data_IF_328993224508
#
_entry.id   IF_328993224508
#
_cell.length_a   1.000
_cell.length_b   1.000
_cell.length_c   1.000
_cell.angle_alpha   90.00
_cell.angle_beta   90.00
_cell.angle_gamma   90.00
#
_symmetry.space_group_name_H-M   'P 1'
#
loop_
_entity.id
_entity.type
_entity.pdbx_description
1 polymer ?
#
# COMPACT_ATOMS: atom_id res chain seq x y z
N UNK A 1 23.40 -8.11 -56.36
CA UNK A 1 23.61 -8.35 -54.74
C UNK A 1 21.77 -7.99 -54.46
N UNK A 2 22.01 -8.69 -53.06
CA UNK A 2 20.69 -8.52 -52.88
C UNK A 2 20.98 -8.11 -51.13
N UNK A 3 20.51 -6.53 -50.94
CA UNK A 3 20.97 -6.09 -49.87
C UNK A 3 20.01 -6.85 -48.48
N UNK A 4 20.64 -7.61 -47.75
CA UNK A 4 20.33 -8.10 -46.89
C UNK A 4 20.12 -6.54 -45.63
N UNK A 5 19.43 -5.93 -45.06
CA UNK A 5 18.90 -5.89 -44.28
C UNK A 5 19.37 -5.79 -42.96
N UNK A 6 20.65 -5.83 -42.26
CA UNK A 6 21.04 -5.84 -41.37
C UNK A 6 19.92 -5.47 -40.24
N UNK A 7 19.74 -5.97 -38.96
CA UNK A 7 18.84 -5.55 -37.91
C UNK A 7 19.19 -4.96 -37.24
N UNK A 8 18.34 -3.27 -37.52
CA UNK A 8 19.49 -2.04 -36.13
C UNK A 8 19.70 -2.75 -35.28
N UNK A 9 21.48 -2.07 -34.79
CA UNK A 9 21.62 -2.30 -33.19
C UNK A 9 20.45 -1.74 -32.21
N UNK A 10 19.81 -2.54 -31.67
CA UNK A 10 19.34 -2.27 -30.60
C UNK A 10 20.02 -2.30 -29.46
N UNK A 11 20.08 -0.73 -29.20
CA UNK A 11 20.82 -0.54 -28.07
C UNK A 11 19.91 -1.07 -26.33
N UNK A 12 20.42 -1.57 -25.87
CA UNK A 12 19.64 -1.88 -24.55
C UNK A 12 19.37 -0.49 -23.43
N UNK A 13 18.68 -0.40 -22.71
CA UNK A 13 18.49 0.64 -21.55
C UNK A 13 19.63 -0.07 -20.51
N UNK A 14 20.34 1.48 -20.60
CA UNK A 14 21.47 1.18 -19.65
C UNK A 14 21.51 2.10 -18.20
N UNK A 15 21.89 1.60 -17.06
CA UNK A 15 21.56 1.95 -15.94
C UNK A 15 22.33 3.11 -15.58
N UNK A 16 21.28 4.35 -15.23
CA UNK A 16 21.66 6.00 -15.19
C UNK A 16 21.60 6.50 -16.58
N UNK A 17 21.17 6.31 -17.60
CA UNK A 17 21.67 6.10 -19.38
C UNK A 17 20.42 7.92 -19.23
N UNK A 18 19.61 7.61 -18.44
CA UNK A 18 18.25 9.15 -18.38
C UNK A 18 19.25 9.83 -17.96
N UNK A 19 20.25 9.92 -17.33
CA UNK A 19 21.00 11.07 -16.11
C UNK A 19 21.69 11.63 -17.21
N UNK A 20 21.46 13.76 -16.56
CA UNK A 20 21.83 14.33 -17.75
C UNK A 20 23.37 15.46 -16.66
N UNK A 21 22.87 15.19 -15.20
CA UNK A 21 23.73 15.72 -14.45
C UNK A 21 23.22 15.22 -13.52
N UNK A 22 24.49 14.90 -12.63
CA UNK A 22 24.61 14.45 -10.86
C UNK A 22 25.36 14.79 -9.96
N UNK A 23 24.78 15.51 -8.87
CA UNK A 23 25.56 15.80 -7.72
C UNK A 23 26.96 14.82 -7.64
N UNK A 24 27.97 15.28 -6.68
CA UNK A 24 29.03 14.78 -6.05
C UNK A 24 28.65 13.53 -6.01
N UNK A 25 29.33 12.28 -5.59
CA UNK A 25 29.01 11.49 -4.57
C UNK A 25 27.20 10.89 -5.01
N UNK A 26 27.10 9.59 -4.15
CA UNK A 26 26.20 8.79 -4.39
C UNK A 26 25.11 9.07 -3.38
N UNK A 27 24.75 11.24 -3.06
CA UNK A 27 23.86 11.85 -2.29
C UNK A 27 22.25 11.56 -2.64
N UNK A 28 22.96 11.54 -4.45
CA UNK A 28 21.24 11.13 -4.94
C UNK A 28 20.63 10.02 -5.28
N UNK A 29 20.68 8.81 -5.13
CA UNK A 29 21.04 7.81 -4.97
C UNK A 29 20.64 7.06 -4.21
N UNK A 30 19.55 6.37 -3.94
CA UNK A 30 19.28 5.35 -2.73
C UNK A 30 18.70 4.27 -3.00
N UNK A 31 19.10 2.93 -1.55
CA UNK A 31 18.73 2.03 -1.93
C UNK A 31 17.39 1.55 -1.46
N UNK A 32 15.98 0.81 -2.32
CA UNK A 32 15.07 0.77 -1.86
C UNK A 32 14.63 -0.33 -2.26
N UNK A 33 13.50 -0.79 -1.62
CA UNK A 33 12.74 -2.27 -1.75
C UNK A 33 11.58 -1.69 -3.22
N UNK A 34 11.76 -2.71 -4.14
CA UNK A 34 11.17 -2.62 -5.42
C UNK A 34 9.97 -3.62 -5.07
N UNK A 35 8.87 -3.18 -4.62
CA UNK A 35 7.51 -4.68 -4.81
C UNK A 35 7.55 -5.65 -5.82
N UNK A 36 7.41 -6.75 -5.47
CA UNK A 36 7.09 -7.80 -6.53
C UNK A 36 6.12 -7.59 -7.11
N UNK A 37 6.11 -8.35 -8.32
CA UNK A 37 5.36 -8.95 -9.61
C UNK A 37 5.97 -7.63 -10.96
N UNK A 38 6.72 -6.91 -11.07
CA UNK A 38 7.01 -6.04 -11.84
C UNK A 38 8.64 -6.21 -12.30
N UNK A 39 8.71 -6.04 -13.71
CA UNK A 39 9.83 -5.70 -14.09
C UNK A 39 10.21 -4.35 -14.07
N UNK A 40 11.20 -3.51 -13.57
CA UNK A 40 11.43 -2.31 -13.79
C UNK A 40 12.62 -1.88 -14.64
N UNK A 41 12.54 -1.28 -15.35
CA UNK A 41 13.49 -0.75 -16.36
C UNK A 41 14.15 0.80 -15.88
N UNK A 42 15.62 0.41 -16.47
CA UNK A 42 16.23 2.10 -15.98
C UNK A 42 15.03 3.50 -16.54
N UNK A 43 15.14 4.31 -15.54
CA UNK A 43 14.64 5.40 -15.99
C UNK A 43 13.01 5.35 -16.17
N UNK A 44 12.89 4.24 -15.49
CA UNK A 44 11.38 4.35 -15.07
C UNK A 44 10.33 5.10 -13.85
N UNK A 45 9.34 5.79 -14.29
CA UNK A 45 9.07 6.81 -12.98
C UNK A 45 8.39 6.05 -11.81
N UNK A 46 9.16 5.98 -10.92
CA UNK A 46 8.40 5.72 -9.84
C UNK A 46 7.90 6.16 -8.74
N UNK A 47 6.61 5.43 -7.73
CA UNK A 47 6.12 6.26 -6.91
C UNK A 47 6.29 5.72 -5.77
N UNK A 48 6.42 5.83 -4.78
CA UNK A 48 5.86 5.05 -3.29
C UNK A 48 4.50 4.64 -3.04
N UNK A 49 4.57 3.57 -2.32
CA UNK A 49 3.15 3.33 -1.92
C UNK A 49 2.64 3.62 -0.18
N UNK A 50 1.91 4.87 -0.24
CA UNK A 50 1.97 5.62 1.02
C UNK A 50 0.75 5.15 1.55
N UNK A 51 -0.11 4.27 1.16
CA UNK A 51 -1.44 3.69 1.39
C UNK A 51 -1.68 2.00 1.64
N UNK A 52 -2.12 1.36 2.05
CA UNK A 52 -2.16 -0.05 2.58
C UNK A 52 -3.44 -0.43 1.63
N UNK A 53 -3.32 -1.60 0.64
CA UNK A 53 -4.34 -2.12 0.09
C UNK A 53 -5.69 -2.59 1.32
N UNK A 54 -6.54 -2.06 0.74
CA UNK A 54 -7.75 -3.13 0.86
C UNK A 54 -8.51 -3.75 -0.13
N UNK A 55 -8.12 -4.96 0.11
CA UNK A 55 -8.44 -6.18 -0.90
C UNK A 55 -10.30 -6.08 -1.43
N UNK A 56 -11.00 -5.38 -2.47
CA UNK A 56 -12.41 -5.08 -2.86
C UNK A 56 -12.91 -6.19 -3.85
N UNK A 57 -13.81 -6.87 -3.29
CA UNK A 57 -14.63 -7.82 -4.19
C UNK A 57 -15.51 -6.99 -4.94
N UNK A 58 -15.37 -6.75 -6.28
CA UNK A 58 -16.42 -6.30 -6.74
C UNK A 58 -17.07 -7.66 -7.87
N UNK A 59 -18.39 -7.27 -7.70
CA UNK A 59 -19.51 -8.02 -8.78
C UNK A 59 -19.19 -7.41 -9.91
N UNK A 60 -18.70 -8.69 -11.24
CA UNK A 60 -19.20 -8.63 -12.55
C UNK A 60 -20.49 -8.59 -13.08
N UNK A 61 -21.05 -7.72 -13.58
CA UNK A 61 -22.24 -7.78 -14.32
C UNK A 61 -23.70 -7.74 -13.73
N UNK A 62 -24.53 -8.74 -14.39
CA UNK A 62 -25.72 -8.40 -13.27
C UNK A 62 -25.63 -10.15 -12.12
N UNK A 63 -25.39 -10.27 -11.03
CA UNK A 63 -25.31 -11.84 -10.63
C UNK A 63 -26.91 -11.52 -10.22
N UNK A 64 -27.06 -12.76 -9.89
CA UNK A 64 -28.74 -13.42 -10.25
C UNK A 64 -28.53 -13.51 -7.94
N UNK A 65 -27.80 -13.61 -7.13
CA UNK A 65 -27.48 -14.00 -5.84
C UNK A 65 -27.04 -12.33 -5.51
N UNK A 66 -27.38 -12.15 -4.43
CA UNK A 66 -27.29 -10.84 -3.80
C UNK A 66 -26.59 -11.23 -2.35
N UNK A 67 -25.57 -12.44 -2.08
CA UNK A 67 -24.49 -12.60 -1.17
C UNK A 67 -23.65 -11.52 -0.84
N UNK A 68 -22.94 -11.47 0.18
CA UNK A 68 -22.16 -10.73 0.65
C UNK A 68 -20.75 -11.53 0.91
N UNK A 69 -19.48 -10.34 0.57
CA UNK A 69 -18.10 -11.12 0.96
C UNK A 69 -18.01 -10.29 2.13
N UNK A 70 -17.23 -11.12 2.85
CA UNK A 70 -16.75 -11.01 4.48
C UNK A 70 -15.16 -10.22 4.05
N UNK A 71 -14.33 -10.25 5.04
CA UNK A 71 -12.98 -9.46 4.97
C UNK A 71 -12.44 -9.82 4.24
N UNK A 72 -11.41 -9.41 3.11
CA UNK A 72 -10.51 -11.19 2.67
C UNK A 72 -9.18 -10.59 3.32
N UNK A 73 -8.29 -11.47 3.54
CA UNK A 73 -6.86 -11.78 4.27
C UNK A 73 -5.97 -12.33 3.57
N UNK A 74 -4.68 -12.33 3.83
CA UNK A 74 -3.99 -13.22 3.20
C UNK A 74 -3.84 -14.67 4.48
N UNK A 75 -3.58 -15.48 3.75
CA UNK A 75 -2.89 -16.72 4.49
C UNK A 75 -1.44 -17.25 4.71
N UNK A 76 -1.46 -18.22 4.87
CA UNK A 76 0.11 -18.93 5.07
C UNK A 76 0.83 -19.40 4.11
N UNK A 77 0.41 -18.86 2.50
CA UNK A 77 1.05 -19.66 1.07
C UNK A 77 0.57 -17.53 1.03
N UNK A 78 1.82 -17.27 0.31
CA UNK A 78 2.33 -15.86 -0.18
C UNK A 78 1.00 -15.40 -0.95
N UNK A 79 0.36 -14.20 -0.90
CA UNK A 79 -1.05 -13.65 -2.02
C UNK A 79 -0.27 -13.31 -2.87
N UNK A 80 -0.69 -13.78 -3.90
CA UNK A 80 -0.45 -13.03 -4.86
C UNK A 80 -1.00 -12.04 -5.69
N UNK A 81 -0.09 -10.78 -6.55
CA UNK A 81 -0.67 -9.63 -6.69
C UNK A 81 -1.02 -9.69 -8.26
N UNK A 82 -2.78 -9.23 -8.30
CA UNK A 82 -3.23 -9.35 -9.39
C UNK A 82 -4.65 -9.19 -9.16
N UNK A 83 -5.48 -9.27 -10.09
CA UNK A 83 -7.32 -10.08 -10.25
C UNK A 83 -7.26 -11.33 -9.89
N UNK A 84 -8.10 -12.08 -8.71
CA UNK A 84 -8.75 -13.08 -8.75
C UNK A 84 -9.84 -13.52 -8.93
N UNK A 85 -10.38 -14.41 -10.00
CA UNK A 85 -11.47 -14.39 -10.36
C UNK A 85 -12.15 -14.92 -9.65
N UNK A 86 -13.69 -14.96 -9.39
CA UNK A 86 -14.26 -15.94 -8.72
C UNK A 86 -15.26 -16.33 -9.60
N UNK A 87 -16.14 -17.26 -9.88
CA UNK A 87 -17.18 -17.66 -10.71
C UNK A 87 -17.62 -19.23 -9.91
N UNK A 88 -19.31 -18.48 -9.90
CA UNK A 88 -20.09 -19.72 -9.35
C UNK A 88 -20.41 -20.99 -10.46
N UNK A 89 -20.08 -22.34 -9.87
CA UNK A 89 -20.28 -23.13 -10.56
C UNK A 89 -21.53 -23.54 -9.92
N UNK A 90 -22.51 -23.41 -8.95
CA UNK A 90 -23.64 -24.03 -8.19
C UNK A 90 -24.12 -22.60 -7.56
N UNK A 91 -25.25 -22.79 -6.91
CA UNK A 91 -25.75 -22.35 -5.92
C UNK A 91 -24.84 -21.75 -4.81
N UNK A 92 -24.04 -22.69 -4.24
CA UNK A 92 -23.60 -22.86 -2.80
C UNK A 92 -22.27 -22.54 -3.55
N UNK A 93 -21.58 -23.50 -4.70
CA UNK A 93 -20.16 -23.74 -5.11
C UNK A 93 -19.54 -22.64 -6.37
N UNK A 94 -18.18 -22.33 -5.77
CA UNK A 94 -17.82 -21.37 -6.44
C UNK A 94 -16.12 -22.07 -6.86
N UNK A 95 -15.66 -21.67 -8.05
CA UNK A 95 -14.09 -21.42 -8.26
C UNK A 95 -13.22 -20.28 -7.85
N UNK A 96 -12.46 -20.39 -7.59
CA UNK A 96 -11.36 -19.26 -7.52
C UNK A 96 -9.71 -19.58 -7.91
N UNK A 97 -10.04 -18.32 -9.21
CA UNK A 97 -8.53 -18.34 -10.04
C UNK A 97 -7.32 -17.54 -9.43
N UNK A 98 -6.34 -17.74 -9.83
CA UNK A 98 -4.96 -16.82 -9.26
C UNK A 98 -4.93 -16.16 -10.51
N UNK A 99 -3.95 -15.00 -9.97
CA UNK A 99 -3.36 -14.08 -11.52
C UNK A 99 -2.24 -15.30 -12.03
N UNK A 100 -1.60 -16.13 -11.37
CA UNK A 100 -0.64 -17.45 -12.14
C UNK A 100 -1.91 -18.46 -12.98
N UNK A 101 -2.44 -18.28 -13.09
CA UNK A 101 -3.94 -18.89 -13.53
C UNK A 101 -3.90 -20.09 -12.87
N UNK A 102 -3.66 -20.41 -11.20
CA UNK A 102 -3.82 -21.67 -10.73
C UNK A 102 -5.50 -21.49 -9.97
N UNK A 103 -6.09 -22.69 -9.78
CA UNK A 103 -7.52 -22.38 -9.66
C UNK A 103 -7.50 -23.17 -8.21
N UNK A 104 -8.77 -22.79 -7.23
CA UNK A 104 -9.16 -23.98 -6.21
C UNK A 104 -10.87 -24.03 -6.02
N UNK A 105 -11.17 -24.45 -5.27
CA UNK A 105 -12.70 -24.36 -5.18
C UNK A 105 -13.14 -24.23 -3.72
N UNK A 106 -14.24 -23.56 -3.16
CA UNK A 106 -15.03 -23.25 -2.44
C UNK A 106 -16.54 -23.47 -1.76
N UNK A 107 -17.06 -22.66 -1.20
CA UNK A 107 -18.74 -23.09 -0.82
C UNK A 107 -18.93 -22.00 0.49
N UNK A 108 -20.56 -21.42 -0.30
CA UNK A 108 -20.60 -20.12 0.03
C UNK A 108 -21.25 -20.39 2.16
N UNK A 109 -20.69 -19.55 2.72
CA UNK A 109 -20.64 -19.69 4.76
C UNK A 109 -19.54 -20.78 4.91
N UNK A 110 -19.08 -20.97 4.06
CA UNK A 110 -17.42 -21.61 4.42
C UNK A 110 -16.06 -20.78 4.23
N UNK A 111 -15.15 -20.74 5.39
CA UNK A 111 -14.17 -20.06 4.81
C UNK A 111 -13.33 -20.68 4.04
N UNK A 112 -13.07 -20.17 2.62
CA UNK A 112 -11.50 -20.00 2.09
C UNK A 112 -10.43 -19.51 2.36
N UNK A 113 -9.47 -20.44 2.37
CA UNK A 113 -8.17 -20.35 2.56
C UNK A 113 -7.44 -21.07 1.23
N UNK A 114 -7.27 -20.81 0.42
CA UNK A 114 -6.35 -21.44 -0.54
C UNK A 114 -5.75 -20.20 -1.81
N UNK A 115 -4.84 -20.35 -2.18
CA UNK A 115 -4.14 -19.35 -3.75
C UNK A 115 -3.97 -18.10 -2.83
N UNK A 116 -3.09 -18.52 -1.84
CA UNK A 116 -2.88 -17.00 -0.82
C UNK A 116 -3.93 -16.08 -0.01
N UNK A 117 -4.99 -16.11 -0.44
CA UNK A 117 -6.55 -15.45 0.11
C UNK A 117 -7.06 -15.89 1.04
N UNK A 118 -7.61 -15.03 1.70
CA UNK A 118 -8.52 -16.06 2.78
C UNK A 118 -9.99 -15.44 2.90
N UNK A 119 -11.37 -15.34 2.46
CA UNK A 119 -12.41 -14.72 2.73
C UNK A 119 -14.07 -15.89 2.94
N UNK A 120 -14.65 -14.90 3.18
CA UNK A 120 -15.88 -16.02 3.70
C UNK A 120 -17.18 -15.33 2.82
N UNK A 121 -17.96 -15.77 1.97
CA UNK A 121 -19.01 -15.49 1.09
C UNK A 121 -20.47 -16.31 1.95
N UNK A 122 -21.07 -15.02 2.31
CA UNK A 122 -21.99 -15.75 2.99
C UNK A 122 -23.69 -14.93 1.94
N UNK A 123 -24.23 -16.00 2.03
CA UNK A 123 -25.93 -16.54 1.44
C UNK A 123 -26.07 -14.98 1.29
N UNK A 124 -26.89 -14.23 0.64
CA UNK A 124 -27.82 -13.37 0.68
C UNK A 124 -29.84 -14.50 0.42
N UNK A 125 -30.70 -13.48 0.93
CA UNK A 125 -31.82 -13.85 0.14
C UNK A 125 -32.23 -14.58 -1.02
N UNK A 126 -31.36 -14.04 -2.09
CA UNK A 126 -31.58 -14.83 -3.43
C UNK A 126 -30.06 -15.46 -3.47
N UNK A 127 -30.23 -16.53 -3.71
CA UNK A 127 -28.95 -17.32 -4.17
C UNK A 127 -28.18 -17.59 -5.12
N UNK A 128 -27.46 -17.47 -5.58
CA UNK A 128 -26.58 -17.80 -6.44
C UNK A 128 -26.85 -17.99 -7.51
N UNK A 129 -26.50 -17.93 -8.77
CA UNK A 129 -26.21 -18.95 -9.60
C UNK A 129 -25.49 -19.35 -10.54
N UNK A 130 -25.21 -20.47 -11.39
CA UNK A 130 -24.04 -20.94 -12.22
C UNK A 130 -23.69 -19.57 -13.32
N UNK A 131 -22.83 -19.47 -12.90
CA UNK A 131 -22.42 -17.99 -14.05
C UNK A 131 -21.70 -16.76 -13.18
N UNK A 132 -22.40 -16.42 -12.04
CA UNK A 132 -22.54 -15.60 -11.40
C UNK A 132 -20.70 -15.68 -10.67
N UNK A 133 -19.97 -13.74 -11.24
CA UNK A 133 -18.85 -13.87 -11.16
C UNK A 133 -18.55 -12.55 -9.93
N UNK A 134 -17.26 -12.56 -9.58
CA UNK A 134 -16.73 -11.79 -8.97
C UNK A 134 -14.93 -11.45 -9.18
N UNK A 135 -14.73 -10.03 -8.92
CA UNK A 135 -13.12 -10.02 -8.75
C UNK A 135 -12.85 -9.60 -7.97
N UNK A 136 -11.74 -10.40 -7.34
CA UNK A 136 -11.29 -9.80 -6.37
C UNK A 136 -9.51 -9.35 -6.52
N UNK A 137 -9.43 -7.80 -6.21
CA UNK A 137 -8.23 -7.11 -6.59
C UNK A 137 -7.35 -7.42 -5.68
N UNK A 138 -6.31 -8.54 -5.07
CA UNK A 138 -5.11 -8.14 -4.50
C UNK A 138 -4.30 -7.51 -5.12
N UNK A 139 -4.50 -6.17 -4.47
CA UNK A 139 -3.25 -5.57 -4.84
C UNK A 139 -2.02 -5.57 -3.58
N UNK A 140 -1.04 -5.31 -4.02
CA UNK A 140 0.35 -5.72 -3.04
C UNK A 140 0.34 -5.06 -1.15
N UNK A 141 0.57 -6.13 -0.68
CA UNK A 141 0.50 -5.82 0.81
C UNK A 141 1.74 -4.85 1.00
N UNK A 142 1.90 -3.77 2.07
CA UNK A 142 2.96 -3.07 3.11
C UNK A 142 3.46 -1.96 2.25
N UNK A 143 3.27 -1.23 3.28
CA UNK A 143 4.03 0.45 3.17
C UNK A 143 3.55 1.18 4.17
N UNK A 144 2.89 1.05 5.24
CA UNK A 144 1.98 2.07 5.90
C UNK A 144 2.96 1.51 7.56
N UNK A 145 2.92 3.16 8.07
CA UNK A 145 3.45 3.06 9.26
C UNK A 145 2.44 2.10 9.72
N UNK A 146 3.10 1.13 11.03
CA UNK A 146 2.82 0.48 12.18
C UNK A 146 2.53 0.98 13.35
N UNK A 147 1.45 1.17 13.66
CA UNK A 147 1.37 2.17 15.31
C UNK A 147 0.90 1.36 15.75
N UNK A 148 1.63 0.94 17.76
CA UNK A 148 1.37 0.27 18.56
C UNK A 148 1.06 1.35 19.83
N UNK A 149 0.05 1.18 20.77
CA UNK A 149 0.03 1.54 21.89
C UNK A 149 0.35 0.71 23.04
N UNK A 150 1.33 1.21 23.78
CA UNK A 150 1.35 0.65 25.10
C UNK A 150 1.37 1.80 26.62
N UNK A 151 0.40 0.96 27.58
CA UNK A 151 0.26 1.90 28.33
C UNK A 151 1.29 2.31 29.15
N UNK A 152 1.61 3.79 29.95
CA UNK A 152 2.15 3.46 31.29
C UNK A 152 2.19 3.00 32.06
N UNK A 153 3.60 2.68 32.54
CA UNK A 153 3.75 1.42 34.05
C UNK A 153 3.96 2.46 34.91
N UNK A 154 3.26 3.42 34.90
CA UNK A 154 2.58 3.79 36.37
C UNK A 154 1.50 4.36 36.31
N UNK A 155 0.09 3.78 35.52
CA UNK A 155 -1.02 4.05 35.18
C UNK A 155 -1.76 3.49 36.53
N UNK A 156 -2.67 4.58 36.66
CA UNK A 156 -3.53 3.93 37.99
C UNK A 156 -4.76 3.45 37.66
N UNK A 157 -5.38 3.77 36.17
CA UNK A 157 -6.39 3.24 35.06
C UNK A 157 -5.90 2.34 34.45
N UNK A 158 -6.84 0.96 34.58
CA UNK A 158 -6.62 0.09 33.88
C UNK A 158 -7.53 -0.40 32.61
N UNK A 159 -8.02 1.02 32.02
CA UNK A 159 -8.29 0.85 30.43
C UNK A 159 -6.66 0.03 29.38
N UNK A 160 -7.60 -0.15 28.25
CA UNK A 160 -6.96 -0.89 27.14
C UNK A 160 -6.97 0.39 26.21
N UNK A 161 -6.40 0.24 25.28
CA UNK A 161 -6.04 0.91 23.65
C UNK A 161 -6.22 -0.61 23.17
N UNK A 162 -7.24 -0.13 21.85
CA UNK A 162 -7.59 -1.17 20.72
C UNK A 162 -6.15 -0.99 19.77
N UNK A 163 -6.70 -1.76 19.10
CA UNK A 163 -5.24 -1.48 17.75
C UNK A 163 -5.49 -0.18 17.51
N UNK A 164 -4.03 0.18 17.21
CA UNK A 164 -3.79 1.59 16.51
C UNK A 164 -3.44 1.43 14.76
N UNK A 165 -4.58 2.12 14.26
CA UNK A 165 -4.53 2.05 12.93
C UNK A 165 -3.67 3.83 12.15
N UNK A 166 -3.20 3.34 10.97
CA UNK A 166 -2.69 4.51 10.75
C UNK A 166 -3.44 4.99 9.06
N UNK A 167 -3.63 6.05 8.91
CA UNK A 167 -4.18 6.79 7.79
C UNK A 167 -3.22 7.01 6.48
N UNK A 168 -2.58 6.25 6.12
CA UNK A 168 -1.52 6.57 5.25
C UNK A 168 -0.46 6.47 6.07
N UNK A 169 0.44 6.95 5.19
CA UNK A 169 1.75 7.93 6.08
C UNK A 169 1.80 9.45 6.59
N UNK A 170 0.01 9.65 6.97
CA UNK A 170 -0.09 10.71 7.46
C UNK A 170 0.48 11.22 8.95
N UNK A 171 0.54 9.92 9.44
CA UNK A 171 1.44 9.96 10.83
C UNK A 171 3.22 9.90 10.99
N UNK A 172 3.62 11.18 11.09
CA UNK A 172 4.96 11.16 11.03
C UNK A 172 5.77 10.01 12.31
N UNK A 173 6.75 9.65 11.92
CA UNK A 173 6.91 8.29 12.52
C UNK A 173 7.92 8.47 13.49
N UNK A 174 7.89 7.76 14.84
CA UNK A 174 8.33 8.31 16.06
C UNK A 174 7.07 7.97 17.35
N UNK A 175 7.46 8.33 18.55
CA UNK A 175 6.61 8.28 19.49
C UNK A 175 5.74 9.11 19.81
N UNK A 176 4.62 9.03 20.17
CA UNK A 176 3.50 9.77 20.02
C UNK A 176 3.30 10.00 21.69
N UNK A 177 2.72 10.82 22.37
CA UNK A 177 2.15 10.23 23.74
C UNK A 177 0.95 10.66 23.67
N UNK A 178 0.10 10.06 24.59
CA UNK A 178 -1.63 9.98 25.34
C UNK A 178 -1.50 10.22 26.57
N UNK A 179 -1.65 11.62 27.49
CA UNK A 179 -1.87 12.21 28.53
C UNK A 179 -3.33 12.37 29.02
N UNK A 180 -3.88 11.19 30.04
CA UNK A 180 -4.86 11.91 30.51
C UNK A 180 -5.23 13.31 31.36
N UNK A 181 -5.95 13.73 30.83
CA UNK A 181 -6.44 15.07 32.03
C UNK A 181 -7.71 14.71 33.22
N UNK A 182 -8.33 13.81 33.00
CA UNK A 182 -9.19 13.39 33.78
C UNK A 182 -9.42 11.98 33.35
N UNK A 183 -10.88 11.50 33.98
CA UNK A 183 -10.99 9.91 34.10
C UNK A 183 -11.26 9.73 32.90
N UNK A 184 -11.92 10.96 31.80
CA UNK A 184 -12.67 10.22 30.45
C UNK A 184 -11.45 11.34 29.17
N UNK A 185 -10.96 12.21 29.68
CA UNK A 185 -10.40 12.98 28.81
C UNK A 185 -9.06 13.43 28.77
N UNK A 186 -8.30 12.51 26.80
CA UNK A 186 -7.09 12.95 26.97
C UNK A 186 -6.34 13.53 26.26
N UNK A 187 -5.59 13.94 25.90
CA UNK A 187 -4.74 14.86 24.67
C UNK A 187 -3.60 13.90 24.15
N UNK A 188 -3.86 14.07 22.51
CA UNK A 188 -3.00 13.35 22.07
C UNK A 188 -1.77 14.74 21.25
N UNK A 189 0.01 14.36 21.52
CA UNK A 189 1.00 14.54 21.47
C UNK A 189 2.23 14.63 20.23
N UNK A 190 2.41 15.23 19.49
CA UNK A 190 3.36 14.49 18.16
C UNK A 190 4.72 13.90 18.74
N UNK A 191 5.12 13.48 18.09
CA UNK A 191 6.93 13.35 18.30
C UNK A 191 7.98 14.72 18.83
N UNK A 192 6.90 15.59 18.01
CA UNK A 192 7.94 16.78 17.69
C UNK A 192 7.42 17.56 19.34
N UNK A 193 6.67 17.42 19.63
CA UNK A 193 5.51 17.78 21.02
C UNK A 193 4.63 19.04 20.62
N UNK A 194 3.84 18.90 19.47
CA UNK A 194 2.73 19.43 18.97
C UNK A 194 1.44 18.50 19.60
N UNK A 195 0.69 19.58 19.79
CA UNK A 195 -0.50 18.80 19.78
C UNK A 195 -1.25 18.44 19.16
N UNK A 196 -2.08 16.97 18.50
CA UNK A 196 -2.83 17.12 17.68
C UNK A 196 -4.41 16.65 17.79
N UNK A 197 -4.54 16.42 18.77
CA UNK A 197 -6.20 16.82 19.69
C UNK A 197 -6.01 16.21 20.52
N UNK A 198 -7.71 16.17 21.14
CA UNK A 198 -8.16 15.74 22.30
C UNK A 198 -8.91 14.47 21.94
N UNK A 199 -9.02 13.47 22.70
CA UNK A 199 -9.79 12.51 22.76
C UNK A 199 -11.08 12.11 23.90
N UNK A 200 -12.05 11.20 24.29
CA UNK A 200 -12.89 10.99 24.93
C UNK A 200 -12.19 8.94 25.06
N UNK A 201 -12.43 9.04 26.59
CA UNK A 201 -12.32 7.44 26.64
C UNK A 201 -13.78 7.06 25.87
N UNK A 202 -13.86 5.63 25.39
CA UNK A 202 -14.70 4.93 24.83
C UNK A 202 -15.10 5.60 23.69
N UNK A 203 -14.77 6.46 22.66
CA UNK A 203 -15.37 7.38 21.82
C UNK A 203 -13.77 6.95 20.55
N UNK A 204 -14.06 6.64 19.13
CA UNK A 204 -13.10 6.86 18.44
C UNK A 204 -12.42 7.97 18.15
N UNK A 205 -10.87 7.96 18.92
CA UNK A 205 -9.64 9.19 18.38
C UNK A 205 -9.50 9.10 16.45
N UNK A 206 -9.71 10.11 16.13
CA UNK A 206 -9.02 10.07 14.59
C UNK A 206 -8.71 11.29 14.23
N UNK A 207 -7.19 11.08 14.79
CA UNK A 207 -6.01 12.61 14.06
C UNK A 207 -5.26 12.60 13.97
N UNK A 208 -4.14 13.44 13.74
CA UNK A 208 -2.91 13.47 13.06
C UNK A 208 -2.76 12.04 12.51
N UNK A 209 -3.49 12.00 11.43
CA UNK A 209 -3.56 10.21 11.19
C UNK A 209 -3.53 8.97 11.60
N UNK A 210 -3.79 9.01 12.95
CA UNK A 210 -4.03 8.30 13.55
C UNK A 210 -5.41 7.96 14.29
N UNK A 211 -6.09 6.15 13.91
CA UNK A 211 -7.33 6.00 14.26
C UNK A 211 -7.18 4.97 15.69
N UNK A 212 -8.12 5.19 16.66
CA UNK A 212 -7.61 3.81 17.81
C UNK A 212 -9.26 4.58 18.81
N UNK A 213 -9.08 3.71 19.27
CA UNK A 213 -10.12 4.13 20.54
C UNK A 213 -9.53 3.52 22.14
N UNK A 214 -9.56 4.62 23.12
CA UNK A 214 -9.16 3.97 24.89
C UNK A 214 -10.17 3.35 25.40
N UNK A 215 -10.42 2.30 25.70
CA UNK A 215 -11.32 2.14 26.59
C UNK A 215 -11.05 2.02 27.81
N UNK A 216 -12.18 2.48 28.64
CA UNK A 216 -11.59 2.51 30.55
C UNK A 216 -11.92 1.44 30.86
N UNK A 217 -11.40 0.82 31.96
CA UNK A 217 -11.33 -0.28 32.64
C UNK A 217 -12.15 -0.82 34.07
N UNK A 218 -11.89 -1.57 34.79
CA UNK A 218 -12.51 -1.46 35.90
C UNK A 218 -12.16 -0.89 37.29
N UNK A 219 -10.53 -0.13 37.07
CA UNK A 219 -10.23 1.29 37.69
C UNK A 219 -10.18 2.20 36.49
N UNK A 220 -10.94 3.43 36.92
CA UNK A 220 -10.88 4.53 36.44
C UNK A 220 -9.50 4.95 35.78
N UNK A 221 -8.96 5.99 35.23
CA UNK A 221 -8.08 6.60 34.75
C UNK A 221 -7.98 8.08 35.29
N UNK A 222 -6.61 8.47 35.99
CA UNK A 222 -6.81 9.65 36.78
C UNK A 222 -5.56 10.51 35.87
N UNK A 223 -5.86 11.83 36.62
CA UNK A 223 -4.78 12.83 35.68
C UNK A 223 -3.48 12.74 35.48
N UNK A 224 -2.44 12.42 34.48
CA UNK A 224 -1.15 11.89 34.15
C UNK A 224 -1.28 10.69 34.27
N UNK A 225 -2.22 9.87 33.77
CA UNK A 225 -2.41 8.42 33.64
C UNK A 225 -2.00 8.74 31.61
N UNK A 226 -1.18 8.05 31.07
CA UNK A 226 -0.52 7.95 30.02
C UNK A 226 -0.44 6.71 28.69
N UNK A 227 -0.91 7.21 27.14
CA UNK A 227 -0.55 5.86 26.58
C UNK A 227 0.96 6.34 25.52
N UNK A 228 1.85 5.71 25.77
CA UNK A 228 2.69 5.95 24.18
C UNK A 228 2.19 4.74 22.81
N UNK A 229 2.15 5.29 21.77
CA UNK A 229 1.92 5.10 20.63
C UNK A 229 2.91 5.62 19.83
N UNK A 230 3.64 4.24 19.91
CA UNK A 230 4.71 4.13 18.47
C UNK A 230 4.68 3.95 17.00
N UNK A 231 4.59 5.09 16.48
CA UNK A 231 4.43 4.43 14.85
C UNK A 231 5.99 4.47 14.11
N UNK A 232 6.14 3.14 14.09
CA UNK A 232 7.25 2.69 13.35
C UNK A 232 7.26 2.76 11.78
N UNK A 233 7.95 3.06 11.01
CA UNK A 233 8.49 3.49 9.62
C UNK A 233 7.59 2.04 8.76
N UNK A 234 6.80 2.22 8.04
CA UNK A 234 6.54 0.76 7.28
C UNK A 234 7.11 1.14 6.31
N UNK A 235 7.42 -0.73 5.64
CA UNK A 235 8.24 -0.88 4.53
C UNK A 235 8.68 0.42 3.25
N UNK A 236 7.72 1.15 3.04
CA UNK A 236 8.35 1.93 2.17
C UNK A 236 8.45 1.33 0.42
N UNK A 237 7.76 0.49 -0.06
CA UNK A 237 7.56 -0.07 -1.06
C UNK A 237 7.77 0.84 -2.93
N UNK A 238 8.50 0.85 -3.51
CA UNK A 238 8.33 1.30 -4.69
C UNK A 238 7.51 0.23 -5.63
N UNK A 239 6.69 0.80 -6.72
CA UNK A 239 6.57 0.37 -7.77
C UNK A 239 6.37 1.62 -8.67
N UNK A 240 6.05 1.45 -10.19
CA UNK A 240 5.74 2.07 -10.98
C UNK A 240 4.65 3.20 -10.81
N UNK A 241 5.21 4.18 -11.27
CA UNK A 241 4.04 5.67 -10.83
C UNK A 241 2.87 5.09 -11.94
N UNK A 242 1.36 4.35 -11.21
CA UNK A 242 0.56 4.47 -12.08
C UNK A 242 -0.65 5.43 -12.18
N UNK A 243 -1.34 6.08 -12.98
CA UNK A 243 -2.45 7.38 -12.68
C UNK A 243 -3.34 6.86 -12.14
N UNK A 244 -3.70 5.83 -12.15
CA UNK A 244 -4.88 4.80 -11.63
C UNK A 244 -4.68 4.74 -9.90
N UNK A 245 -3.26 4.42 -9.42
CA UNK A 245 -3.08 3.95 -8.27
C UNK A 245 -3.70 4.91 -7.30
N UNK A 246 -4.26 4.22 -6.22
CA UNK A 246 -4.94 4.97 -4.98
C UNK A 246 -4.03 4.89 -3.76
N UNK A 247 -2.85 4.48 -3.78
CA UNK A 247 -1.63 4.11 -2.73
C UNK A 247 -0.80 5.25 -2.47
N UNK A 248 -0.93 6.42 -3.23
CA UNK A 248 0.26 6.75 -3.11
C UNK A 248 1.51 6.49 -4.16
N UNK A 249 1.28 5.52 -4.72
CA UNK A 249 2.75 5.48 -6.29
C UNK A 249 2.15 6.13 -7.14
N UNK A 250 0.65 6.37 -7.42
CA UNK A 250 0.69 7.69 -8.68
C UNK A 250 1.17 8.94 -8.12
N UNK A 251 1.46 9.40 -7.02
CA UNK A 251 2.65 10.49 -7.27
C UNK A 251 4.17 9.90 -7.08
N UNK A 252 4.79 10.58 -8.21
CA UNK A 252 6.23 10.38 -8.35
C UNK A 252 6.76 10.73 -7.44
N UNK A 253 7.48 9.71 -6.74
CA UNK A 253 8.85 10.08 -5.71
C UNK A 253 10.41 10.12 -6.24
N UNK A 254 10.36 9.28 -6.95
CA UNK A 254 11.86 9.22 -7.62
C UNK A 254 12.19 8.03 -9.37
N UNK A 255 13.30 8.27 -9.79
CA UNK A 255 13.62 7.26 -11.35
C UNK A 255 14.18 6.15 -10.74
N UNK A 256 14.05 4.92 -11.51
CA UNK A 256 15.18 3.90 -11.22
C UNK A 256 16.02 4.11 -12.03
N UNK A 257 17.36 3.73 -11.05
CA UNK A 257 18.59 4.18 -11.91
C UNK A 257 18.85 3.06 -12.49
N UNK A 258 18.54 1.53 -12.47
CA UNK A 258 18.81 0.39 -13.22
C UNK A 258 18.72 -0.11 -13.40
N UNK A 259 18.31 -1.47 -13.93
CA UNK A 259 17.21 -2.97 -14.02
C UNK A 259 17.22 -3.60 -12.66
N UNK A 260 15.40 -3.52 -12.14
CA UNK A 260 15.45 -4.08 -11.10
C UNK A 260 14.11 -5.56 -11.81
N UNK A 261 14.58 -6.68 -11.32
CA UNK A 261 13.83 -7.82 -11.74
C UNK A 261 13.11 -8.58 -10.57
N UNK A 262 11.70 -7.73 -9.80
CA UNK A 262 11.46 -7.96 -9.38
C UNK A 262 9.89 -8.96 -9.23
N UNK A 263 10.09 -9.63 -10.64
CA UNK A 263 9.04 -10.39 -11.18
C UNK A 263 8.70 -11.54 -10.21
N UNK A 264 9.57 -12.22 -9.16
CA UNK A 264 8.79 -12.91 -8.41
C UNK A 264 8.85 -13.04 -7.03
N UNK A 265 9.44 -11.43 -6.24
CA UNK A 265 9.57 -11.24 -4.92
C UNK A 265 9.90 -9.96 -5.18
N UNK A 266 9.72 -9.27 -3.99
CA UNK A 266 10.38 -7.83 -3.74
C UNK A 266 11.79 -7.82 -4.15
N UNK A 267 12.77 -6.64 -4.51
CA UNK A 267 13.89 -6.97 -4.71
C UNK A 267 14.50 -5.31 -4.41
N UNK A 268 15.68 -5.54 -3.76
CA UNK A 268 16.38 -4.24 -3.86
C UNK A 268 16.71 -3.57 -5.04
N UNK A 269 16.89 -2.59 -5.00
CA UNK A 269 17.06 -1.29 -6.17
C UNK A 269 17.41 0.16 -5.58
N UNK A 270 17.97 0.06 -6.79
CA UNK A 270 18.77 1.90 -6.81
C UNK A 270 17.82 2.88 -7.45
N UNK A 271 17.64 3.79 -6.51
CA UNK A 271 16.59 4.55 -6.68
C UNK A 271 17.25 5.80 -6.97
N UNK A 272 16.92 6.90 -8.03
CA UNK A 272 17.53 7.91 -8.05
C UNK A 272 16.03 9.05 -7.30
N UNK A 273 16.26 9.65 -6.31
CA UNK A 273 15.26 10.29 -5.11
C UNK A 273 15.61 11.73 -5.11
N UNK A 274 16.25 12.42 -5.43
CA UNK A 274 16.76 13.80 -4.96
C UNK A 274 18.05 14.43 -6.45
N UNK A 275 17.65 15.38 -6.12
CA UNK A 275 18.65 16.71 -7.01
C UNK A 275 19.81 15.88 -8.12
N UNK A 276 19.15 15.86 -9.15
CA UNK A 276 19.91 15.52 -10.09
C UNK A 276 18.96 15.74 -11.61
N UNK A 277 19.69 15.72 -12.78
CA UNK A 277 18.94 16.47 -14.09
C UNK A 277 19.11 15.50 -14.78
N UNK A 278 17.46 15.24 -15.49
CA UNK A 278 17.36 14.06 -16.08
C UNK A 278 16.95 14.26 -17.33
N UNK A 279 16.96 13.44 -19.18
CA UNK A 279 16.64 13.47 -19.95
C UNK A 279 15.03 13.11 -20.07
N UNK A 280 14.06 14.33 -20.13
CA UNK A 280 12.35 14.00 -20.05
C UNK A 280 12.10 13.16 -20.93
N UNK A 281 12.85 12.60 -22.52
CA UNK A 281 12.39 11.89 -23.48
C UNK A 281 12.57 10.76 -22.92
N UNK A 282 14.04 10.15 -22.05
CA UNK A 282 13.96 8.75 -22.31
C UNK A 282 13.47 8.45 -20.14
N UNK A 283 12.81 9.34 -19.80
CA UNK A 283 11.66 8.69 -18.70
C UNK A 283 10.98 7.63 -19.25
N UNK A 284 10.69 6.39 -19.00
CA UNK A 284 9.96 5.27 -19.11
C UNK A 284 8.37 5.51 -18.26
N UNK A 285 7.61 5.39 -18.59
CA UNK A 285 6.42 5.42 -17.77
C UNK A 285 5.31 4.19 -17.89
N UNK A 286 4.33 4.26 -16.98
CA UNK A 286 3.42 3.35 -17.00
C UNK A 286 2.73 3.72 -17.74
N UNK A 287 2.25 2.22 -18.44
CA UNK A 287 1.00 2.58 -19.54
C UNK A 287 -0.42 3.54 -19.18
N UNK A 288 -0.47 3.51 -17.92
CA UNK A 288 -1.79 4.01 -17.63
C UNK A 288 -1.21 5.71 -17.17
N UNK A 289 -0.04 6.45 -17.71
CA UNK A 289 0.40 7.60 -17.62
C UNK A 289 -0.29 8.58 -18.69
N UNK A 290 -1.16 9.15 -18.88
CA UNK A 290 -1.36 10.60 -20.03
C UNK A 290 -0.77 11.57 -19.96
N UNK A 291 -0.68 12.36 -20.86
CA UNK A 291 0.30 13.88 -21.27
C UNK A 291 -0.26 14.44 -19.75
N UNK A 292 -1.29 14.78 -19.31
CA UNK A 292 -1.30 15.25 -18.32
C UNK A 292 -0.62 14.66 -16.91
N UNK A 293 -1.45 13.62 -16.91
CA UNK A 293 -0.49 13.09 -15.32
C UNK A 293 0.81 13.22 -15.17
N UNK A 294 1.79 12.75 -16.56
CA UNK A 294 3.38 12.92 -17.08
C UNK A 294 3.23 14.57 -16.62
N UNK A 295 2.80 15.38 -17.21
CA UNK A 295 3.03 16.94 -16.37
C UNK A 295 3.03 16.72 -14.83
N UNK A 296 2.03 16.10 -14.69
CA UNK A 296 1.84 16.45 -12.87
C UNK A 296 3.03 15.69 -12.22
N UNK A 297 3.04 14.62 -12.68
CA UNK A 297 4.70 13.71 -11.80
C UNK A 297 5.60 14.73 -11.75
N UNK A 298 5.81 15.00 -13.09
CA UNK A 298 7.17 16.05 -13.56
C UNK A 298 7.73 17.25 -12.80
N UNK A 299 6.02 17.76 -12.44
CA UNK A 299 6.33 18.63 -11.15
C UNK A 299 6.71 17.92 -9.37
N UNK A 300 6.15 16.71 -9.65
CA UNK A 300 6.51 16.32 -8.33
C UNK A 300 7.75 16.17 -8.22
N UNK A 301 8.27 15.54 -9.46
CA UNK A 301 9.96 15.31 -9.51
C UNK A 301 10.61 16.16 -9.68
N UNK A 302 10.17 17.79 -9.74
CA UNK A 302 11.03 18.71 -9.43
C UNK A 302 11.06 19.08 -8.19
N UNK A 303 10.21 19.35 -7.37
CA UNK A 303 9.84 19.32 -6.24
C UNK A 303 11.12 18.80 -4.81
N UNK A 304 11.28 17.89 -5.56
CA UNK A 304 12.24 16.56 -5.10
C UNK A 304 13.58 16.93 -5.59
N UNK A 305 13.97 18.08 -6.11
CA UNK A 305 14.89 18.69 -7.15
C UNK A 305 15.65 17.47 -8.39
N UNK A 306 14.75 16.79 -8.67
CA UNK A 306 15.06 15.98 -9.53
C UNK A 306 14.04 16.80 -11.25
N UNK A 307 15.29 17.47 -11.75
CA UNK A 307 15.04 18.89 -12.77
C UNK A 307 14.87 17.99 -13.81
N UNK A 308 13.85 17.93 -14.57
CA UNK A 308 13.68 16.78 -16.01
C UNK A 308 13.68 18.14 -17.34
N UNK A 309 15.16 17.62 -18.45
CA UNK A 309 15.57 18.41 -19.36
C UNK A 309 15.04 18.10 -20.93
#
# INVERSE_FOLDING_TARGET
>A
MSYVSRAPLLEQWHPGGFLVSQPRGHRHIDRVLISGATKVLPGTVMGQQTTGATAVAAALGTNTGNGTFGAITPVTVPTQIGAYSVVFTAATAFTVTAPSGATATGSTGVAFSALGIGFTITAGGTAFAVGDTFTITATAVVGKPTAAAVAGGTNVGNGACSAVTTNGYAPVVGVYAVEFDDATHFIMSAPNGQEIGHGTAGVAFSAGGLNFTITAGGTAFVPGDSFTVTVAAGAGKWVPCTATAVDGSQNAAGICFGLSDASLNDVMGAMVVRSCEVNKSELVWDSSMNAASQAAALVLLTALGIIPR
#
